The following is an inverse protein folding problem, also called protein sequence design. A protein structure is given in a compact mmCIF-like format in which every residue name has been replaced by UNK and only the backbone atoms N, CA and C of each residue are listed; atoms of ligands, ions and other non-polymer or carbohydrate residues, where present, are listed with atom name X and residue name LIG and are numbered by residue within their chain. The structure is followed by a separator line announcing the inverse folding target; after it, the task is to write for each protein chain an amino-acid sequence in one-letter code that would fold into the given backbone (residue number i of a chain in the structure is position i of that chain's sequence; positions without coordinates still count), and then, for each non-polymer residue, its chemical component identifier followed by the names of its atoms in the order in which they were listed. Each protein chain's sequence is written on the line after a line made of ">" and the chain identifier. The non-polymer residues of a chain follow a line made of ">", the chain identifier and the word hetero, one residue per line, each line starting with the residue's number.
data_IF_650882509999
#
_entry.id   IF_650882509999
#
_cell.length_a   1.000
_cell.length_b   1.000
_cell.length_c   1.000
_cell.angle_alpha   90.00
_cell.angle_beta   90.00
_cell.angle_gamma   90.00
#
_symmetry.space_group_name_H-M   'P 1'
#
loop_
_entity.id
_entity.type
_entity.pdbx_description
1 polymer ?
#
# COMPACT_ATOMS: atom_id res chain seq x y z
N UNK A 1 -46.10 54.72 8.82
CA UNK A 1 -45.71 56.25 8.46
C UNK A 1 -44.99 57.07 9.53
N UNK A 2 -43.57 56.78 9.82
CA UNK A 2 -43.32 58.09 10.85
C UNK A 2 -41.70 58.06 9.67
N UNK A 3 -41.05 59.19 9.17
CA UNK A 3 -39.91 59.45 9.27
C UNK A 3 -39.52 60.11 10.10
N UNK A 4 -38.13 60.15 10.71
CA UNK A 4 -37.42 60.84 11.40
C UNK A 4 -35.86 61.10 11.04
N UNK A 5 -35.56 62.29 10.55
CA UNK A 5 -34.41 62.80 9.51
C UNK A 5 -33.04 62.80 10.55
N UNK A 6 -31.99 62.63 9.07
CA UNK A 6 -30.29 62.45 9.33
C UNK A 6 -29.84 64.05 9.79
N UNK A 7 -29.42 64.08 10.92
CA UNK A 7 -28.80 64.83 11.09
C UNK A 7 -26.63 64.78 11.16
N UNK A 8 -26.11 65.27 10.47
CA UNK A 8 -24.45 65.64 10.49
C UNK A 8 -23.72 65.90 11.40
N UNK A 9 -23.23 65.85 12.05
CA UNK A 9 -21.70 66.33 12.83
C UNK A 9 -20.86 66.19 11.81
N UNK A 10 -20.02 66.89 11.70
CA UNK A 10 -18.78 67.16 11.28
C UNK A 10 -18.19 68.03 12.87
N UNK A 11 -16.92 66.65 13.10
CA UNK A 11 -16.29 66.97 14.08
C UNK A 11 -14.64 67.11 13.34
N UNK A 12 -14.18 68.46 13.79
CA UNK A 12 -12.80 69.03 13.50
C UNK A 12 -11.54 68.74 14.46
N UNK A 13 -10.71 68.08 14.10
CA UNK A 13 -9.72 66.97 15.22
C UNK A 13 -9.11 68.15 16.14
N UNK A 14 -8.43 67.31 17.54
CA UNK A 14 -7.43 67.83 18.06
C UNK A 14 -6.03 66.67 17.88
N UNK A 15 -4.95 67.00 17.38
CA UNK A 15 -3.83 66.44 17.06
C UNK A 15 -3.26 66.43 18.72
N UNK A 16 -2.83 65.29 19.27
CA UNK A 16 -2.09 65.18 20.75
C UNK A 16 -1.30 63.85 20.38
N UNK A 17 -0.51 64.38 20.49
CA UNK A 17 0.96 63.48 20.45
C UNK A 17 1.00 62.57 21.76
N UNK A 18 1.20 61.74 21.64
CA UNK A 18 1.87 60.54 22.97
C UNK A 18 2.51 59.68 22.16
N UNK A 19 3.91 59.60 23.57
CA UNK A 19 4.82 59.01 22.99
C UNK A 19 4.76 57.36 22.97
N UNK A 20 6.03 56.77 21.92
CA UNK A 20 5.91 55.21 21.40
C UNK A 20 5.37 54.26 22.88
N UNK A 21 4.60 53.39 22.51
CA UNK A 21 5.02 52.06 22.81
C UNK A 21 5.15 51.09 21.84
N UNK A 22 6.04 50.39 21.26
CA UNK A 22 5.99 49.83 19.99
C UNK A 22 5.00 48.40 20.90
N UNK A 23 4.53 48.10 19.94
CA UNK A 23 3.89 46.84 20.64
C UNK A 23 4.84 46.08 19.48
N UNK A 24 5.64 45.15 19.52
CA UNK A 24 6.44 44.17 19.02
C UNK A 24 5.08 43.08 18.99
N UNK A 25 4.74 42.85 17.76
CA UNK A 25 4.16 41.94 16.84
C UNK A 25 4.99 40.76 17.58
N UNK A 26 4.69 39.92 18.37
CA UNK A 26 5.08 38.57 18.25
C UNK A 26 4.36 37.64 17.28
N UNK A 27 4.56 37.66 16.04
CA UNK A 27 4.56 36.84 15.34
C UNK A 27 5.21 35.27 16.12
N UNK A 28 4.51 34.94 16.20
CA UNK A 28 4.40 33.75 16.81
C UNK A 28 4.86 32.76 15.39
N UNK A 29 5.90 32.54 15.10
CA UNK A 29 6.46 32.03 13.87
C UNK A 29 5.75 30.26 14.17
N UNK A 30 4.53 29.50 13.65
CA UNK A 30 4.35 28.77 13.57
C UNK A 30 5.34 27.95 13.38
N UNK A 31 5.50 27.27 13.58
CA UNK A 31 6.49 26.20 13.18
C UNK A 31 5.32 25.08 12.18
N UNK A 32 6.05 25.07 10.96
CA UNK A 32 5.44 24.46 9.98
C UNK A 32 5.50 23.17 10.65
N UNK A 33 4.73 22.50 11.00
CA UNK A 33 4.75 20.80 11.63
C UNK A 33 5.18 20.57 9.81
N UNK A 34 6.13 19.81 10.01
CA UNK A 34 6.56 19.31 8.66
C UNK A 34 5.03 18.18 8.38
N UNK A 35 4.35 18.62 7.20
CA UNK A 35 3.49 17.56 7.04
C UNK A 35 4.23 15.64 6.48
N UNK A 36 4.66 14.88 7.00
CA UNK A 36 5.30 13.99 7.25
C UNK A 36 5.36 14.01 4.71
N UNK A 37 6.81 14.21 5.03
CA UNK A 37 6.21 14.13 2.95
C UNK A 37 6.35 12.59 2.50
N UNK A 38 4.87 12.63 2.55
CA UNK A 38 4.83 11.04 1.87
C UNK A 38 5.79 10.62 0.62
N UNK A 39 6.33 9.53 1.13
CA UNK A 39 7.72 8.93 0.02
C UNK A 39 6.71 8.08 -0.64
N UNK A 40 7.05 7.94 -2.11
CA UNK A 40 6.61 6.42 -3.29
C UNK A 40 7.26 5.55 -2.46
N UNK A 41 8.41 5.40 -2.21
CA UNK A 41 8.83 3.75 -1.66
C UNK A 41 8.26 3.37 -0.36
N UNK A 42 7.95 4.53 0.65
CA UNK A 42 7.38 4.48 1.69
C UNK A 42 6.11 4.00 1.43
N UNK A 43 5.03 4.53 0.66
CA UNK A 43 3.80 4.23 0.53
C UNK A 43 3.59 2.63 -0.08
N UNK A 44 4.77 2.18 -1.08
CA UNK A 44 4.74 1.22 -1.35
C UNK A 44 5.01 0.11 -0.45
N UNK A 45 5.91 0.15 0.52
CA UNK A 45 6.09 -0.78 1.53
C UNK A 45 4.85 -0.68 2.61
N UNK A 46 3.70 0.07 2.75
CA UNK A 46 3.03 0.13 3.79
C UNK A 46 1.63 -0.53 2.85
N UNK A 47 1.54 -0.18 1.72
CA UNK A 47 0.74 -1.09 0.79
C UNK A 47 0.67 -2.59 0.60
N UNK A 48 2.16 -2.91 0.17
CA UNK A 48 2.78 -4.50 0.49
C UNK A 48 2.20 -4.82 1.72
N UNK A 49 2.49 -4.32 2.85
CA UNK A 49 2.28 -4.93 3.88
C UNK A 49 0.98 -5.31 4.28
N UNK A 50 0.14 -3.92 4.00
CA UNK A 50 -1.14 -4.32 3.98
C UNK A 50 -1.54 -5.14 3.20
N UNK A 51 -1.12 -5.49 2.22
CA UNK A 51 -1.37 -6.77 0.64
C UNK A 51 -0.92 -7.89 1.76
N UNK A 52 -0.31 -8.12 1.97
CA UNK A 52 0.54 -9.06 2.83
C UNK A 52 -0.05 -9.91 3.73
N UNK A 53 -1.10 -9.13 4.58
CA UNK A 53 -1.56 -9.82 5.86
C UNK A 53 -3.19 -9.87 5.28
N UNK A 54 -3.78 -9.29 4.11
CA UNK A 54 -4.99 -9.41 3.61
C UNK A 54 -4.65 -11.11 3.01
N UNK A 55 -4.05 -11.64 2.50
CA UNK A 55 -3.25 -12.47 1.98
C UNK A 55 -2.94 -13.75 2.83
N UNK A 56 -2.46 -13.46 4.00
CA UNK A 56 -2.13 -14.53 5.00
C UNK A 56 -3.74 -14.66 5.41
N UNK A 57 -4.29 -13.58 5.63
CA UNK A 57 -6.29 -13.96 6.29
C UNK A 57 -6.48 -14.76 5.39
N UNK A 58 -6.82 -14.67 4.31
CA UNK A 58 -7.32 -15.64 3.42
C UNK A 58 -6.58 -17.00 3.06
N UNK A 59 -5.09 -17.01 3.21
CA UNK A 59 -4.44 -18.35 2.96
C UNK A 59 -5.31 -19.35 4.42
N UNK A 60 -5.21 -18.76 5.76
CA UNK A 60 -5.35 -18.99 6.73
C UNK A 60 -7.16 -19.65 6.73
N UNK A 61 -8.12 -18.56 6.30
CA UNK A 61 -9.27 -19.35 6.39
C UNK A 61 -9.56 -20.08 5.61
N UNK A 62 -9.53 -21.11 4.78
CA UNK A 62 -9.67 -21.97 4.05
C UNK A 62 -8.88 -23.06 4.56
N UNK A 63 -9.96 -23.97 4.67
CA UNK A 63 -9.32 -25.56 5.49
C UNK A 63 -8.55 -26.44 5.21
N UNK A 64 -7.49 -27.02 6.10
CA UNK A 64 -6.52 -27.85 5.08
C UNK A 64 -6.95 -28.82 3.58
N UNK A 65 -8.00 -29.41 4.61
CA UNK A 65 -8.37 -30.68 3.45
C UNK A 65 -9.26 -29.98 2.36
N UNK A 66 -9.06 -28.78 2.23
CA UNK A 66 -9.25 -27.85 0.62
C UNK A 66 -8.40 -27.40 0.18
N UNK A 67 -7.10 -27.41 0.72
CA UNK A 67 -5.70 -26.86 0.06
C UNK A 67 -5.34 -27.25 -2.10
N UNK A 68 -5.87 -28.82 -1.59
CA UNK A 68 -6.13 -29.60 -3.11
C UNK A 68 -7.32 -29.06 -3.93
N UNK A 69 -8.36 -28.13 -3.41
CA UNK A 69 -9.37 -28.30 -4.33
C UNK A 69 -9.68 -27.16 -5.46
N UNK A 70 -10.17 -27.71 -6.27
CA UNK A 70 -10.14 -27.19 -7.83
C UNK A 70 -11.79 -26.91 -7.89
N UNK A 71 -12.28 -25.80 -8.12
CA UNK A 71 -13.35 -25.05 -8.87
C UNK A 71 -13.93 -25.80 -9.96
N UNK A 72 -12.77 -26.05 -10.88
CA UNK A 72 -12.82 -26.75 -12.37
C UNK A 72 -11.39 -27.23 -12.52
N UNK A 73 -11.37 -27.88 -13.56
CA UNK A 73 -10.13 -28.61 -14.44
C UNK A 73 -9.04 -27.53 -14.57
N UNK A 74 -9.57 -26.39 -15.47
CA UNK A 74 -8.29 -25.62 -16.01
C UNK A 74 -8.26 -24.74 -14.79
N UNK A 75 -8.62 -24.25 -14.00
CA UNK A 75 -7.94 -23.44 -12.90
C UNK A 75 -6.87 -23.98 -11.70
N UNK A 76 -5.79 -23.35 -10.91
CA UNK A 76 -5.08 -23.96 -10.57
C UNK A 76 -5.86 -24.80 -9.29
N UNK A 77 -5.80 -25.51 -8.20
CA UNK A 77 -6.24 -25.45 -6.73
C UNK A 77 -5.85 -24.38 -6.04
N UNK A 78 -6.39 -24.30 -4.76
CA UNK A 78 -6.29 -23.55 -4.01
C UNK A 78 -4.29 -23.40 -3.48
N UNK A 79 -3.47 -24.20 -3.37
CA UNK A 79 -2.42 -24.18 -2.92
C UNK A 79 -1.74 -23.44 -4.25
N UNK A 80 -1.72 -24.31 -4.81
CA UNK A 80 -0.75 -23.82 -6.55
C UNK A 80 -1.48 -22.36 -6.59
N UNK A 81 -2.65 -21.80 -6.56
CA UNK A 81 -2.99 -20.84 -6.73
C UNK A 81 -1.94 -19.26 -5.87
N UNK A 82 -1.49 -20.02 -4.26
CA UNK A 82 -1.22 -19.11 -3.40
C UNK A 82 0.70 -19.38 -4.13
N UNK A 83 0.89 -20.29 -4.40
CA UNK A 83 2.41 -20.81 -5.09
C UNK A 83 2.68 -20.05 -6.49
N UNK A 84 1.06 -19.48 -7.05
CA UNK A 84 1.68 -18.59 -8.34
C UNK A 84 1.83 -17.38 -7.91
N UNK A 85 1.37 -16.75 -6.75
CA UNK A 85 1.70 -15.35 -6.32
C UNK A 85 2.63 -15.33 -5.96
N UNK A 86 3.20 -16.34 -5.14
CA UNK A 86 4.34 -16.27 -4.42
C UNK A 86 6.02 -16.25 -5.31
N UNK A 87 5.59 -17.38 -6.29
CA UNK A 87 6.54 -16.94 -7.41
C UNK A 87 6.54 -15.78 -8.48
N UNK A 88 5.52 -14.78 -8.71
CA UNK A 88 5.17 -13.95 -9.53
C UNK A 88 5.77 -12.35 -8.47
N UNK A 89 5.97 -12.54 -7.08
CA UNK A 89 6.30 -11.73 -6.58
C UNK A 89 7.73 -11.83 -6.47
N UNK A 90 8.42 -13.34 -6.02
CA UNK A 90 9.35 -13.32 -5.99
C UNK A 90 10.38 -13.11 -7.35
N UNK A 91 10.16 -13.67 -8.60
CA UNK A 91 10.38 -13.16 -10.31
C UNK A 91 10.60 -11.72 -10.20
N UNK A 92 9.04 -10.67 -9.85
CA UNK A 92 8.90 -9.17 -10.05
C UNK A 92 10.35 -8.85 -8.94
N UNK A 93 10.23 -9.38 -7.51
CA UNK A 93 11.29 -8.64 -6.71
C UNK A 93 12.46 -8.81 -6.85
N UNK A 94 12.91 -9.91 -7.30
CA UNK A 94 14.40 -10.32 -7.78
C UNK A 94 14.80 -9.38 -8.94
N UNK A 95 14.11 -9.19 -9.85
CA UNK A 95 14.22 -7.89 -11.30
C UNK A 95 14.63 -6.56 -10.42
N UNK A 96 13.94 -6.08 -9.22
CA UNK A 96 14.61 -4.90 -8.64
C UNK A 96 15.73 -4.90 -8.03
N UNK A 97 16.00 -6.07 -7.32
CA UNK A 97 17.61 -6.37 -6.53
C UNK A 97 17.81 -7.73 -6.84
N UNK A 98 18.74 -7.78 -8.09
CA UNK A 98 19.18 -9.10 -8.63
C UNK A 98 20.27 -9.72 -7.15
N UNK A 99 21.08 -9.09 -6.33
CA UNK A 99 21.72 -8.97 -5.44
C UNK A 99 20.99 -10.03 -4.04
N UNK A 100 19.53 -9.81 -3.93
CA UNK A 100 18.74 -9.93 -3.02
C UNK A 100 18.48 -11.49 -3.39
N UNK A 101 18.45 -12.99 -3.03
CA UNK A 101 18.11 -13.91 -3.38
C UNK A 101 16.89 -14.08 -2.73
N UNK A 102 16.06 -14.08 -3.85
CA UNK A 102 14.94 -14.95 -3.90
C UNK A 102 14.53 -16.25 -2.44
N UNK A 103 13.19 -15.89 -1.79
CA UNK A 103 13.40 -17.23 -0.85
C UNK A 103 12.86 -18.34 -1.73
N UNK A 104 13.32 -19.48 -1.12
CA UNK A 104 12.71 -21.00 -1.80
C UNK A 104 11.49 -21.30 -1.56
N UNK A 105 10.48 -21.70 -2.67
CA UNK A 105 8.93 -22.37 -3.14
C UNK A 105 9.12 -24.06 -2.72
N UNK A 106 8.59 -24.44 -1.71
CA UNK A 106 8.74 -25.75 -1.70
C UNK A 106 7.98 -26.51 -2.73
N UNK A 107 8.67 -27.70 -3.33
CA UNK A 107 9.02 -28.51 -4.47
C UNK A 107 6.74 -28.97 -4.17
N UNK A 108 6.38 -29.31 -2.96
CA UNK A 108 5.10 -29.86 -2.86
C UNK A 108 4.28 -29.37 -2.21
N UNK A 109 3.08 -28.95 -2.44
CA UNK A 109 1.98 -27.88 -2.12
C UNK A 109 0.66 -29.06 -1.16
N UNK A 110 1.12 -30.01 -0.52
CA UNK A 110 0.29 -30.34 0.27
C UNK A 110 -0.25 -30.41 1.99
N UNK A 111 1.00 -29.31 2.39
CA UNK A 111 1.02 -29.19 3.76
C UNK A 111 0.92 -28.04 3.47
N UNK A 112 -0.04 -27.31 4.41
CA UNK A 112 -1.14 -25.75 4.10
C UNK A 112 0.16 -24.70 4.89
N UNK A 113 0.81 -25.51 5.90
CA UNK A 113 1.42 -24.52 6.75
C UNK A 113 2.88 -24.26 5.76
N UNK A 114 3.37 -25.48 5.42
CA UNK A 114 4.50 -25.00 4.50
C UNK A 114 4.15 -23.64 3.41
N UNK A 115 2.89 -23.75 2.63
CA UNK A 115 2.40 -23.30 1.59
C UNK A 115 2.18 -21.89 1.96
N UNK A 116 1.74 -21.22 3.25
CA UNK A 116 1.35 -20.21 3.76
C UNK A 116 2.89 -19.66 4.08
N UNK A 117 4.11 -20.64 4.49
CA UNK A 117 4.91 -20.15 5.18
C UNK A 117 5.90 -19.30 3.80
N UNK A 118 5.76 -19.59 2.70
CA UNK A 118 6.69 -19.40 1.44
C UNK A 118 5.93 -18.05 0.90
N UNK A 119 4.64 -18.27 1.17
CA UNK A 119 3.84 -16.76 0.53
C UNK A 119 4.41 -15.81 1.56
N UNK A 120 4.45 -15.63 2.60
CA UNK A 120 5.00 -15.02 3.89
C UNK A 120 6.03 -14.47 3.51
N UNK A 121 7.28 -15.62 3.10
CA UNK A 121 8.68 -15.32 3.01
C UNK A 121 8.74 -14.68 1.71
N UNK A 122 8.10 -15.09 0.92
CA UNK A 122 7.80 -13.98 -0.72
C UNK A 122 7.62 -12.55 -0.47
N UNK A 123 6.48 -12.36 0.80
CA UNK A 123 6.26 -11.14 1.12
C UNK A 123 7.25 -10.11 1.88
N UNK A 124 7.95 -10.95 3.04
CA UNK A 124 9.33 -10.28 3.77
C UNK A 124 10.38 -10.24 2.80
N UNK A 125 10.76 -10.63 1.79
CA UNK A 125 11.16 -10.84 0.63
C UNK A 125 11.29 -9.32 -0.05
N UNK A 126 9.92 -9.34 -0.75
CA UNK A 126 9.61 -8.46 -1.14
C UNK A 126 9.50 -6.86 -0.45
N UNK A 127 9.16 -6.93 0.72
CA UNK A 127 9.28 -5.73 1.56
C UNK A 127 10.99 -5.21 2.11
N UNK A 128 11.91 -6.38 2.15
CA UNK A 128 13.14 -6.02 2.18
C UNK A 128 13.76 -5.36 1.06
N UNK A 129 13.54 -5.95 -0.10
CA UNK A 129 13.90 -5.32 -1.63
C UNK A 129 13.09 -4.07 -1.65
N UNK A 130 11.84 -3.51 -0.95
CA UNK A 130 11.61 -2.22 -1.10
C UNK A 130 11.94 -0.93 -0.01
N UNK A 131 12.52 -1.82 1.40
CA UNK A 131 13.45 -1.32 2.22
C UNK A 131 14.73 -0.66 1.32
N UNK A 132 15.16 -1.03 0.43
CA UNK A 132 16.42 -1.02 -0.06
C UNK A 132 16.37 0.27 -1.09
N UNK A 133 15.24 0.59 -1.43
CA UNK A 133 14.89 1.82 -2.37
C UNK A 133 14.20 3.12 -1.94
N UNK A 134 14.81 3.87 -2.03
CA UNK A 134 14.83 5.62 -2.16
C UNK A 134 13.58 6.13 -2.98
N UNK A 135 12.86 7.12 -2.80
CA UNK A 135 12.29 8.40 -3.87
C UNK A 135 12.46 8.41 -5.43
N UNK A 136 13.99 8.47 -5.06
CA UNK A 136 14.76 8.33 -6.59
C UNK A 136 14.61 7.37 -7.53
N UNK A 137 15.37 6.18 -6.47
CA UNK A 137 16.03 4.80 -7.09
C UNK A 137 14.72 3.86 -7.34
N UNK A 138 13.45 4.21 -6.68
CA UNK A 138 11.86 3.57 -7.31
C UNK A 138 11.55 4.08 -8.72
N UNK A 139 12.00 5.18 -9.00
CA UNK A 139 12.18 5.50 -10.62
C UNK A 139 12.88 4.99 -11.67
N UNK A 140 13.82 4.45 -11.25
CA UNK A 140 15.17 4.00 -12.41
C UNK A 140 13.69 2.72 -13.03
N UNK A 141 14.11 3.46 -14.42
CA UNK A 141 13.99 2.56 -15.91
C UNK A 141 14.87 0.85 -15.95
N UNK A 142 14.22 0.07 -15.48
CA UNK A 142 14.40 -1.20 -15.86
C UNK A 142 13.27 -2.53 -16.79
N UNK A 143 14.19 -3.30 -17.63
CA UNK A 143 13.21 -4.62 -17.68
C UNK A 143 12.27 -5.67 -17.44
N UNK A 144 11.11 -5.63 -16.89
CA UNK A 144 10.49 -5.80 -16.20
C UNK A 144 9.62 -7.27 -16.38
N UNK A 145 10.53 -8.01 -16.50
CA UNK A 145 9.11 -9.32 -16.89
C UNK A 145 8.28 -9.55 -18.17
N UNK A 146 7.54 -9.38 -17.89
CA UNK A 146 5.99 -9.62 -18.19
C UNK A 146 5.40 -8.24 -18.22
N UNK A 147 5.92 -6.60 -17.81
CA UNK A 147 5.68 -5.82 -18.75
C UNK A 147 6.80 -4.95 -19.21
N UNK A 148 7.60 -5.45 -19.45
CA UNK A 148 8.62 -4.84 -20.54
C UNK A 148 9.49 -3.87 -20.14
N UNK A 149 10.09 -2.39 -20.63
CA UNK A 149 10.93 -1.71 -19.97
C UNK A 149 9.55 -0.43 -19.14
N UNK A 150 9.99 -0.52 -17.87
CA UNK A 150 9.15 -0.20 -16.78
C UNK A 150 10.21 0.66 -15.84
N UNK A 151 9.35 1.65 -14.92
CA UNK A 151 9.91 2.24 -13.89
C UNK A 151 9.83 1.05 -12.37
N UNK A 152 11.31 0.94 -11.75
CA UNK A 152 10.57 -0.09 -10.71
C UNK A 152 8.96 0.22 -9.76
N UNK A 153 8.76 1.19 -9.79
CA UNK A 153 7.65 1.68 -8.96
C UNK A 153 6.42 0.95 -9.69
N UNK A 154 6.11 1.04 -11.18
CA UNK A 154 5.55 0.26 -11.79
C UNK A 154 5.54 -1.23 -12.06
N UNK A 155 6.55 -1.46 -11.97
CA UNK A 155 6.63 -3.35 -11.91
C UNK A 155 6.26 -3.54 -10.18
N UNK A 156 6.57 -2.78 -9.12
CA UNK A 156 6.00 -3.58 -7.72
C UNK A 156 4.35 -3.44 -7.59
N UNK A 157 4.09 -1.84 -8.68
CA UNK A 157 2.35 -1.92 -8.29
C UNK A 157 1.79 -2.84 -9.15
N UNK A 158 2.28 -2.77 -10.18
CA UNK A 158 1.44 -4.29 -10.93
C UNK A 158 1.50 -5.39 -10.68
N UNK A 159 2.71 -5.81 -9.79
CA UNK A 159 2.65 -7.30 -8.73
C UNK A 159 1.54 -7.08 -8.19
N UNK A 160 1.74 -5.80 -7.27
CA UNK A 160 0.43 -5.83 -6.15
C UNK A 160 -1.20 -5.78 -7.10
N UNK A 161 -1.38 -4.95 -8.10
CA UNK A 161 -2.39 -5.23 -8.31
C UNK A 161 -2.96 -6.61 -8.96
N UNK A 162 -1.55 -7.90 -9.27
CA UNK A 162 -1.59 -8.89 -10.04
C UNK A 162 -2.42 -9.89 -8.63
N UNK A 163 -1.57 -9.75 -7.59
CA UNK A 163 -2.08 -10.24 -6.05
C UNK A 163 -3.41 -10.19 -5.73
N UNK A 164 -3.81 -8.74 -6.18
CA UNK A 164 -5.25 -8.35 -5.60
C UNK A 164 -6.05 -9.61 -6.10
N UNK A 165 -5.72 -8.98 -8.00
CA UNK A 165 -6.54 -10.05 -8.61
C UNK A 165 -6.94 -11.14 -8.47
N UNK A 166 -5.54 -12.40 -7.89
CA UNK A 166 -5.68 -13.46 -7.34
C UNK A 166 -5.92 -13.59 -6.04
N UNK A 167 -6.03 -12.23 -5.25
CA UNK A 167 -7.43 -12.00 -4.20
C UNK A 167 -8.75 -12.41 -4.20
N UNK A 168 -9.32 -11.87 -5.51
CA UNK A 168 -10.27 -12.01 -5.89
C UNK A 168 -11.22 -13.34 -6.28
N UNK A 169 -9.59 -14.01 -6.89
CA UNK A 169 -9.90 -15.47 -7.66
C UNK A 169 -10.13 -16.34 -6.82
N UNK A 170 -9.56 -16.19 -5.12
CA UNK A 170 -9.54 -17.11 -3.88
C UNK A 170 -10.65 -16.21 -3.10
N UNK A 171 -11.39 -15.49 -3.47
CA UNK A 171 -12.77 -14.96 -2.79
C UNK A 171 -13.45 -15.75 -3.25
N UNK A 172 -14.01 -16.47 -4.25
CA UNK A 172 -14.09 -17.38 -4.99
C UNK A 172 -14.58 -19.00 -4.62
N UNK A 173 -13.26 -19.25 -4.27
CA UNK A 173 -12.56 -20.78 -3.58
C UNK A 173 -13.54 -20.57 -2.49
N UNK A 174 -13.25 -19.43 -1.44
CA UNK A 174 -13.84 -19.72 -0.06
C UNK A 174 -15.42 -20.02 -0.08
N UNK A 175 -16.30 -19.15 -1.39
CA UNK A 175 -17.74 -19.14 -1.50
C UNK A 175 -18.12 -20.10 -2.08
N UNK A 176 -17.25 -21.26 -2.74
CA UNK A 176 -17.82 -22.43 -3.54
C UNK A 176 -17.58 -23.37 -2.43
N UNK A 177 -17.12 -23.06 -1.15
CA UNK A 177 -16.60 -23.89 -0.02
C UNK A 177 -17.40 -23.88 1.29
N UNK A 178 -18.53 -22.47 1.05
CA UNK A 178 -19.52 -22.53 1.56
C UNK A 178 -19.03 -21.40 3.04
N UNK A 179 -17.83 -21.07 3.00
CA UNK A 179 -17.28 -20.23 3.89
C UNK A 179 -17.14 -18.60 3.80
N UNK A 180 -16.73 -17.87 4.52
CA UNK A 180 -16.78 -16.54 4.40
C UNK A 180 -15.94 -15.62 4.39
N UNK A 181 -15.09 -15.29 3.12
CA UNK A 181 -13.79 -14.43 3.15
C UNK A 181 -13.47 -13.67 4.10
N UNK A 182 -12.35 -13.50 4.64
CA UNK A 182 -11.40 -12.78 6.16
C UNK A 182 -13.00 -11.02 5.82
N UNK A 183 -12.10 -10.17 4.37
CA UNK A 183 -12.33 -9.55 4.32
C UNK A 183 -14.01 -8.96 4.24
N UNK A 184 -14.82 -10.23 4.27
CA UNK A 184 -16.57 -10.00 4.29
C UNK A 184 -17.12 -10.72 5.13
N UNK A 185 -16.62 -10.84 6.14
CA UNK A 185 -16.79 -11.60 7.62
C UNK A 185 -17.45 -10.54 8.55
#
# INVERSE_FOLDING_TARGET
>A
MFTVPLTAFVIVGFSACAPATDVETVVEEAEAVEEAATDVAADLVGDWNSLKNRMVAQAEAMPAELYEYKPTEELRNFAEQLMHITGAQNNTMGTLNADMEAPARPEETGDKAAVIQAMIDSFDYGAAVLASETSDSIQDVIECSYLGTSTKARCVYSTMVHTWSEYGVMTVYHRLNGLVPPASQ
#
